data_IF_259056895244
#
_entry.id   IF_259056895244
#
_cell.length_a   1.000
_cell.length_b   1.000
_cell.length_c   1.000
_cell.angle_alpha   90.00
_cell.angle_beta   90.00
_cell.angle_gamma   90.00
#
_symmetry.space_group_name_H-M   'P 1'
#
loop_
_entity.id
_entity.type
_entity.pdbx_description
1 polymer ?
#
# COMPACT_ATOMS: atom_id res chain seq x y z
N UNK A 1 -44.76 -25.78 19.92
CA UNK A 1 -44.50 -24.52 20.71
C UNK A 1 -42.67 -24.97 20.59
N UNK A 2 -41.91 -26.19 21.27
CA UNK A 2 -40.43 -25.83 21.29
C UNK A 2 -39.84 -26.51 20.07
N UNK A 3 -40.19 -26.90 19.27
CA UNK A 3 -39.63 -27.71 18.01
C UNK A 3 -39.59 -25.97 16.78
N UNK A 4 -40.67 -25.42 16.60
CA UNK A 4 -40.72 -24.08 16.32
C UNK A 4 -39.93 -23.43 16.76
N UNK A 5 -39.72 -23.05 17.72
CA UNK A 5 -38.17 -21.94 18.49
C UNK A 5 -37.30 -22.22 18.14
N UNK A 6 -37.15 -23.47 18.10
CA UNK A 6 -35.60 -24.03 17.73
C UNK A 6 -35.48 -23.95 16.22
N UNK A 7 -36.00 -24.20 15.08
CA UNK A 7 -35.79 -24.28 13.85
C UNK A 7 -35.47 -22.24 13.67
N UNK A 8 -36.69 -21.97 14.15
CA UNK A 8 -36.60 -20.31 14.29
C UNK A 8 -34.90 -19.28 14.59
N UNK A 9 -34.42 -20.11 15.94
CA UNK A 9 -33.28 -19.85 16.45
C UNK A 9 -32.22 -20.40 15.66
N UNK A 10 -32.73 -21.48 15.07
CA UNK A 10 -31.16 -22.41 14.07
C UNK A 10 -31.09 -21.75 12.98
N UNK A 11 -31.75 -20.89 12.37
CA UNK A 11 -31.84 -20.49 10.77
C UNK A 11 -31.76 -18.89 11.04
N UNK A 12 -31.75 -18.44 12.16
CA UNK A 12 -31.59 -17.02 12.50
C UNK A 12 -29.73 -17.00 12.73
N UNK A 13 -29.21 -18.00 13.51
CA UNK A 13 -27.94 -18.48 13.92
C UNK A 13 -27.47 -18.80 11.92
N UNK A 14 -27.59 -19.48 11.38
CA UNK A 14 -27.49 -19.76 9.96
C UNK A 14 -27.72 -18.52 9.25
N UNK A 15 -28.48 -17.75 9.20
CA UNK A 15 -28.00 -16.26 8.23
C UNK A 15 -26.72 -15.52 9.04
N UNK A 16 -27.25 -15.28 10.09
CA UNK A 16 -26.46 -14.51 11.08
C UNK A 16 -24.54 -15.06 10.46
N UNK A 17 -24.24 -16.24 10.75
CA UNK A 17 -22.97 -17.39 10.27
C UNK A 17 -22.34 -16.78 8.95
N UNK A 18 -23.47 -16.67 7.67
CA UNK A 18 -23.65 -17.21 6.40
C UNK A 18 -22.79 -15.53 6.00
N UNK A 19 -23.67 -14.88 6.65
CA UNK A 19 -23.13 -12.67 6.30
C UNK A 19 -21.42 -12.63 7.12
N UNK A 20 -21.41 -13.06 8.32
CA UNK A 20 -20.58 -12.94 9.21
C UNK A 20 -19.08 -13.58 7.95
N UNK A 21 -19.46 -14.82 7.56
CA UNK A 21 -18.21 -15.69 6.52
C UNK A 21 -18.02 -15.04 5.20
N UNK A 22 -19.16 -14.80 4.73
CA UNK A 22 -19.20 -13.86 3.23
C UNK A 22 -18.58 -12.54 3.65
N UNK A 23 -18.44 -12.07 4.76
CA UNK A 23 -17.95 -10.42 4.71
C UNK A 23 -16.43 -10.68 4.94
N UNK A 24 -15.60 -10.39 3.84
CA UNK A 24 -14.38 -10.30 3.19
C UNK A 24 -13.54 -9.75 4.48
N UNK A 25 -12.20 -9.48 4.35
CA UNK A 25 -11.49 -8.83 5.49
C UNK A 25 -11.98 -7.33 5.41
N UNK A 26 -12.00 -6.19 6.26
CA UNK A 26 -12.46 -4.99 6.09
C UNK A 26 -11.12 -4.42 5.31
N UNK A 27 -10.74 -3.60 4.36
CA UNK A 27 -9.84 -2.86 4.31
C UNK A 27 -8.53 -1.99 5.12
N UNK A 28 -8.11 -2.22 5.60
CA UNK A 28 -6.92 -1.86 6.53
C UNK A 28 -6.64 -0.61 6.15
N UNK A 29 -6.92 0.84 7.08
CA UNK A 29 -6.72 1.97 6.63
C UNK A 29 -5.40 2.40 6.86
N UNK A 30 -4.17 1.92 6.35
CA UNK A 30 -2.93 2.44 6.32
C UNK A 30 -3.03 4.36 6.12
N UNK A 31 -3.10 4.40 7.65
CA UNK A 31 -3.18 6.34 7.54
C UNK A 31 -1.50 6.64 7.18
N UNK A 32 -0.69 5.57 7.71
CA UNK A 32 0.75 6.76 7.24
C UNK A 32 1.22 6.17 5.55
N UNK A 33 0.43 5.66 4.35
CA UNK A 33 0.16 5.71 3.22
C UNK A 33 -0.36 6.66 3.11
N UNK A 34 -1.70 7.30 3.47
CA UNK A 34 -2.26 8.61 3.15
C UNK A 34 -1.37 9.95 3.83
N UNK A 35 -0.48 10.12 4.89
CA UNK A 35 0.12 11.29 5.11
C UNK A 35 1.77 10.96 4.69
N UNK A 36 2.27 10.07 3.99
CA UNK A 36 3.57 10.11 3.32
C UNK A 36 3.80 11.02 2.24
N UNK A 37 4.78 11.91 2.26
CA UNK A 37 5.13 13.20 0.83
C UNK A 37 5.36 12.17 0.01
N UNK A 38 4.53 11.98 -0.95
CA UNK A 38 5.12 11.31 -2.38
C UNK A 38 6.59 12.19 -2.67
N UNK A 39 8.04 11.48 -2.62
CA UNK A 39 8.94 11.49 -3.85
C UNK A 39 8.71 12.82 -4.55
N UNK A 40 9.16 13.75 -4.52
CA UNK A 40 9.23 14.98 -5.63
C UNK A 40 10.13 13.83 -6.46
N UNK A 41 9.54 14.05 -8.21
CA UNK A 41 9.98 13.40 -9.49
C UNK A 41 11.47 14.71 -9.53
N UNK A 42 12.69 13.67 -9.39
CA UNK A 42 14.20 14.94 -9.88
C UNK A 42 13.69 14.64 -11.36
N UNK A 43 13.14 16.05 -12.40
CA UNK A 43 13.24 15.52 -13.61
C UNK A 43 13.32 17.14 -14.53
N UNK A 44 13.92 16.49 -15.93
CA UNK A 44 14.80 17.87 -16.34
C UNK A 44 15.85 17.36 -17.06
N UNK A 45 16.59 18.21 -17.93
CA UNK A 45 17.93 17.96 -18.51
C UNK A 45 18.96 17.99 -17.55
N UNK A 46 19.51 16.84 -17.68
CA UNK A 46 20.93 16.20 -16.93
C UNK A 46 22.19 16.81 -17.21
N UNK A 47 22.87 17.23 -16.75
CA UNK A 47 24.46 17.66 -16.90
C UNK A 47 25.61 15.95 -15.99
N UNK A 48 25.95 15.99 -17.10
CA UNK A 48 27.09 14.77 -16.42
C UNK A 48 28.26 15.68 -15.48
N UNK A 49 28.26 15.17 -14.07
CA UNK A 49 29.42 16.01 -13.04
C UNK A 49 30.39 14.58 -13.33
N UNK A 50 30.31 13.55 -13.05
CA UNK A 50 31.40 12.31 -13.20
C UNK A 50 30.62 11.07 -13.35
N UNK A 51 31.35 10.03 -13.38
CA UNK A 51 31.02 8.41 -14.15
C UNK A 51 29.63 8.11 -13.13
N UNK A 52 29.68 8.05 -12.40
CA UNK A 52 28.35 7.90 -11.43
C UNK A 52 27.29 9.10 -10.93
N UNK A 53 27.63 10.28 -11.26
CA UNK A 53 27.27 11.31 -10.78
C UNK A 53 26.77 12.51 -11.57
N UNK A 54 25.03 12.81 -11.90
CA UNK A 54 24.33 13.16 -12.89
C UNK A 54 24.15 14.49 -11.52
N UNK A 55 23.60 15.71 -12.81
CA UNK A 55 23.23 17.31 -11.60
C UNK A 55 22.08 17.32 -12.68
N UNK A 56 20.38 17.21 -11.95
CA UNK A 56 18.91 18.17 -12.70
C UNK A 56 18.57 19.10 -11.43
N UNK A 57 18.79 20.14 -12.80
CA UNK A 57 18.41 21.91 -12.00
C UNK A 57 18.73 21.79 -10.73
N UNK A 58 20.69 21.52 -10.57
CA UNK A 58 21.00 21.57 -9.38
C UNK A 58 21.04 20.71 -8.21
N UNK A 59 20.27 19.89 -8.05
CA UNK A 59 20.18 18.32 -7.68
C UNK A 59 21.00 17.67 -8.44
N UNK A 60 22.29 17.20 -7.17
CA UNK A 60 22.70 15.90 -8.04
C UNK A 60 22.60 14.23 -7.42
N UNK A 61 22.51 13.31 -8.18
CA UNK A 61 22.63 12.28 -8.08
C UNK A 61 23.42 11.18 -8.27
N UNK A 62 23.78 10.83 -6.99
CA UNK A 62 24.86 9.05 -7.77
C UNK A 62 24.17 8.02 -7.93
N UNK A 63 23.95 7.03 -8.84
CA UNK A 63 24.01 5.94 -9.18
C UNK A 63 24.24 4.80 -8.67
N UNK A 64 23.25 4.81 -7.75
CA UNK A 64 23.70 3.26 -6.18
C UNK A 64 24.27 2.09 -6.97
N UNK A 65 25.51 2.12 -6.68
CA UNK A 65 25.81 0.04 -6.74
C UNK A 65 26.69 0.72 -8.28
N UNK A 66 27.10 1.89 -8.98
CA UNK A 66 28.16 2.18 -9.85
C UNK A 66 29.10 3.29 -8.94
N UNK A 67 30.10 2.47 -9.26
CA UNK A 67 31.35 3.19 -8.62
C UNK A 67 32.40 3.88 -9.65
N UNK A 68 32.74 5.34 -10.01
CA UNK A 68 33.18 5.94 -10.96
C UNK A 68 34.80 5.35 -10.73
N UNK A 69 36.03 5.17 -11.77
CA UNK A 69 37.09 5.16 -11.48
C UNK A 69 37.79 6.42 -11.30
N UNK A 70 38.83 6.15 -10.13
CA UNK A 70 39.46 7.32 -9.76
C UNK A 70 40.50 7.82 -10.80
#
# INVERSE_FOLDING_TARGET
>A
MRLVLVTVAAAAAFLTQHVMHNSGPLPEINLQNLTKPKPIAIAGVASIIDGDTIEVHGQRVRVNGIDAPE
#
